data_IF_306346777067
#
_entry.id   IF_306346777067
#
_cell.length_a   1.000
_cell.length_b   1.000
_cell.length_c   1.000
_cell.angle_alpha   90.00
_cell.angle_beta   90.00
_cell.angle_gamma   90.00
#
_symmetry.space_group_name_H-M   'P 1'
#
loop_
_entity.id
_entity.type
_entity.pdbx_description
1 polymer ?
#
# COMPACT_ATOMS: atom_id res chain seq x y z
N UNK A 1 11.34 28.08 6.89
CA UNK A 1 11.89 26.71 6.68
C UNK A 1 10.56 26.92 5.45
N UNK A 2 11.07 26.13 3.92
CA UNK A 2 10.23 25.38 3.27
C UNK A 2 10.35 24.25 3.26
N UNK A 3 9.53 23.39 3.04
CA UNK A 3 9.46 21.51 3.73
C UNK A 3 8.53 21.64 2.19
N UNK A 4 8.63 21.11 1.23
CA UNK A 4 8.18 20.40 0.24
C UNK A 4 7.96 19.18 -0.34
N UNK A 5 6.94 18.47 0.44
CA UNK A 5 6.37 17.23 0.45
C UNK A 5 7.33 16.53 0.88
N UNK A 6 7.81 16.66 2.10
CA UNK A 6 8.82 16.30 2.77
C UNK A 6 9.42 14.87 2.95
N UNK A 7 7.77 14.09 3.35
CA UNK A 7 7.89 12.85 3.65
C UNK A 7 7.41 11.89 2.77
N UNK A 8 7.18 12.25 1.36
CA UNK A 8 6.73 11.89 0.24
C UNK A 8 7.89 10.20 -0.24
N UNK A 9 7.39 8.93 -0.10
CA UNK A 9 7.53 7.77 -0.44
C UNK A 9 8.44 7.30 0.73
N UNK A 10 8.15 7.76 2.10
CA UNK A 10 9.01 7.29 2.82
C UNK A 10 7.55 6.83 4.32
N UNK A 11 8.75 5.65 4.52
CA UNK A 11 7.78 4.58 5.60
C UNK A 11 7.40 5.44 6.75
N UNK A 12 5.93 5.47 7.17
CA UNK A 12 5.38 5.72 8.61
C UNK A 12 6.52 5.97 9.85
N UNK A 13 7.27 5.41 10.29
CA UNK A 13 8.29 5.14 11.14
C UNK A 13 9.24 6.99 10.78
N UNK A 14 10.19 6.60 9.18
CA UNK A 14 10.82 7.37 8.86
C UNK A 14 10.28 8.84 9.22
N UNK A 15 8.95 8.90 8.60
CA UNK A 15 8.36 10.27 8.23
C UNK A 15 7.69 10.81 9.85
N UNK A 16 7.61 9.45 10.18
CA UNK A 16 7.65 10.55 11.99
C UNK A 16 8.58 10.83 12.72
N UNK A 17 9.55 10.75 12.50
CA UNK A 17 10.98 10.95 12.63
C UNK A 17 11.29 12.52 11.49
N UNK A 18 11.03 12.85 10.81
CA UNK A 18 11.26 13.82 10.03
C UNK A 18 10.42 15.04 10.29
N UNK A 19 9.41 14.26 10.67
CA UNK A 19 7.69 15.66 11.39
C UNK A 19 8.21 16.07 12.89
N UNK A 20 8.98 15.33 13.36
CA UNK A 20 9.43 15.41 14.91
C UNK A 20 10.76 16.91 15.01
N UNK A 21 11.54 15.86 14.02
CA UNK A 21 12.88 16.68 13.58
C UNK A 21 12.17 17.77 13.17
N UNK A 22 11.10 17.85 12.20
CA UNK A 22 11.23 20.05 11.53
C UNK A 22 10.51 20.27 12.55
N UNK A 23 10.07 19.74 13.55
CA UNK A 23 9.15 20.75 14.99
C UNK A 23 10.00 21.27 15.70
N UNK A 24 11.13 20.28 15.86
CA UNK A 24 12.12 20.32 16.93
C UNK A 24 12.86 21.50 16.51
N UNK A 25 13.29 21.73 15.26
CA UNK A 25 14.10 22.78 14.91
C UNK A 25 13.23 23.79 14.62
N UNK A 26 12.37 23.75 14.09
CA UNK A 26 11.32 25.14 14.77
C UNK A 26 11.49 25.68 15.95
N UNK A 27 11.35 24.84 16.74
CA UNK A 27 11.32 25.55 18.37
C UNK A 27 12.90 25.58 18.67
N UNK A 28 13.16 25.01 18.17
CA UNK A 28 15.19 25.46 18.69
C UNK A 28 15.34 26.65 18.20
N UNK A 29 15.10 26.90 16.75
CA UNK A 29 15.91 27.90 16.17
C UNK A 29 14.26 28.96 16.07
N UNK A 30 13.58 29.08 16.53
CA UNK A 30 12.27 29.81 16.49
C UNK A 30 12.24 30.60 15.25
N UNK A 31 11.80 29.44 13.84
CA UNK A 31 11.71 29.86 12.39
C UNK A 31 10.44 29.37 12.77
N UNK A 32 10.05 30.08 11.37
CA UNK A 32 8.62 29.67 10.60
C UNK A 32 8.84 28.82 9.79
N UNK A 33 7.89 28.03 9.41
CA UNK A 33 7.34 26.93 8.88
C UNK A 33 6.33 26.80 7.67
N UNK A 34 6.97 26.79 6.21
CA UNK A 34 5.74 26.66 5.53
C UNK A 34 6.40 24.85 4.64
N UNK A 35 5.02 24.75 5.50
CA UNK A 35 4.94 23.03 4.85
C UNK A 35 3.99 22.76 3.73
N UNK A 36 4.54 22.47 2.47
CA UNK A 36 3.95 21.80 1.37
C UNK A 36 3.26 20.04 1.68
N UNK A 37 2.06 19.73 1.63
CA UNK A 37 1.52 18.13 1.47
C UNK A 37 0.41 18.17 1.03
N UNK A 38 0.06 17.17 0.54
CA UNK A 38 -1.41 16.62 0.19
C UNK A 38 -2.12 15.38 1.55
N UNK A 39 -1.14 15.51 2.31
CA UNK A 39 -1.80 14.33 3.38
C UNK A 39 -1.92 14.84 4.79
N UNK A 40 -3.36 15.30 5.15
CA UNK A 40 -4.02 16.02 5.52
C UNK A 40 -3.98 15.49 6.82
N UNK A 41 -3.76 14.59 7.60
CA UNK A 41 -3.42 13.62 8.84
C UNK A 41 -2.08 14.65 9.33
N UNK A 42 -0.78 15.06 8.60
CA UNK A 42 -0.22 15.53 8.66
C UNK A 42 -0.26 17.07 9.33
N UNK A 43 -1.38 17.55 8.21
CA UNK A 43 -0.99 18.66 8.41
C UNK A 43 -2.19 19.07 10.06
N UNK A 44 -3.14 18.10 10.29
CA UNK A 44 -3.37 18.24 12.08
C UNK A 44 -2.74 18.13 12.96
N UNK A 45 -1.61 17.71 12.43
CA UNK A 45 -0.37 17.54 13.76
C UNK A 45 0.62 18.62 13.69
N UNK A 46 0.50 19.14 12.87
CA UNK A 46 2.13 20.15 12.45
C UNK A 46 1.63 21.29 12.10
N UNK A 47 0.41 21.43 11.43
CA UNK A 47 -0.01 23.29 10.97
C UNK A 47 -0.94 23.87 11.94
N UNK A 48 -0.24 25.37 12.13
CA UNK A 48 -1.05 25.83 13.23
C UNK A 48 -2.34 26.62 12.35
N UNK A 49 -1.96 26.99 10.81
CA UNK A 49 -2.61 27.57 10.15
C UNK A 49 -2.97 26.65 8.78
N UNK A 50 -3.85 26.97 7.57
CA UNK A 50 -3.83 26.01 6.40
C UNK A 50 -4.06 26.93 5.47
N UNK A 51 -3.82 26.49 3.93
CA UNK A 51 -3.63 27.23 2.64
C UNK A 51 -4.67 26.59 1.45
N UNK A 52 -5.54 26.33 1.65
CA UNK A 52 -6.33 25.34 0.48
C UNK A 52 -6.02 25.90 -0.83
N UNK A 53 -5.14 24.91 -1.95
CA UNK A 53 -5.13 25.68 -2.92
C UNK A 53 -5.99 24.94 -4.10
N UNK A 54 -6.31 25.12 -5.06
CA UNK A 54 -6.67 24.54 -6.27
C UNK A 54 -6.35 25.35 -7.41
N UNK A 55 -6.48 24.92 -8.82
CA UNK A 55 -5.76 25.38 -9.55
C UNK A 55 -5.15 26.91 -9.57
N UNK A 56 -3.81 26.56 -8.82
CA UNK A 56 -2.97 28.04 -8.65
C UNK A 56 -3.53 28.67 -7.70
N UNK A 57 -4.95 28.98 -7.16
CA UNK A 57 -5.28 30.21 -6.57
C UNK A 57 -5.72 29.40 -4.89
N UNK A 58 -5.72 29.71 -3.57
CA UNK A 58 -5.75 29.89 -2.67
C UNK A 58 -7.44 30.12 -2.47
N UNK A 59 -8.17 29.05 -2.27
CA UNK A 59 -9.49 29.18 -2.54
C UNK A 59 -9.92 28.84 -0.84
N UNK A 60 -9.46 28.87 0.23
CA UNK A 60 -9.51 28.94 1.54
C UNK A 60 -8.48 29.20 2.62
N UNK A 61 -8.24 29.61 3.25
CA UNK A 61 -7.62 29.73 4.32
C UNK A 61 -7.85 29.94 5.52
N UNK A 62 -7.50 29.36 6.78
CA UNK A 62 -7.52 29.73 8.26
C UNK A 62 -6.76 28.55 9.22
N UNK A 63 -7.24 28.95 10.77
CA UNK A 63 -6.84 28.25 11.51
C UNK A 63 -6.67 26.61 11.00
N UNK A 64 -5.69 25.52 11.44
CA UNK A 64 -6.45 24.32 11.22
C UNK A 64 -6.99 23.49 11.83
N UNK A 65 -7.41 24.03 12.90
CA UNK A 65 -8.76 23.50 13.92
C UNK A 65 -9.42 23.98 13.08
N UNK A 66 -10.40 25.46 12.52
CA UNK A 66 -11.54 25.73 12.02
C UNK A 66 -11.99 24.83 11.09
N UNK A 67 -10.68 24.53 10.06
CA UNK A 67 -10.28 24.68 8.71
C UNK A 67 -10.83 23.18 8.50
N UNK A 68 -10.28 22.42 9.20
CA UNK A 68 -10.44 21.10 9.60
C UNK A 68 -12.18 20.29 10.11
N UNK A 69 -12.58 21.55 10.63
CA UNK A 69 -13.64 20.92 11.62
C UNK A 69 -15.28 21.62 10.46
N UNK A 70 -14.69 23.10 10.30
CA UNK A 70 -16.11 23.68 9.37
C UNK A 70 -15.55 24.22 8.17
N UNK A 71 -15.39 23.35 7.32
CA UNK A 71 -14.94 23.88 5.49
C UNK A 71 -15.80 24.51 5.20
N UNK A 72 -15.66 25.80 4.56
CA UNK A 72 -16.33 26.99 4.08
C UNK A 72 -16.59 26.77 2.54
N UNK A 73 -15.29 26.41 1.70
CA UNK A 73 -15.54 26.33 0.32
C UNK A 73 -15.68 24.76 -0.13
N UNK A 74 -16.57 24.88 -0.76
CA UNK A 74 -16.54 23.30 -1.77
C UNK A 74 -15.62 22.66 -1.72
N UNK A 75 -14.86 22.92 -2.26
CA UNK A 75 -13.37 22.23 -2.66
C UNK A 75 -12.64 21.35 -1.00
N UNK A 76 -13.04 22.09 -0.18
CA UNK A 76 -12.03 22.01 1.17
C UNK A 76 -13.28 21.02 1.88
N UNK A 77 -14.34 21.31 1.48
CA UNK A 77 -15.20 20.02 2.18
C UNK A 77 -15.07 18.76 1.13
N UNK A 78 -14.66 18.40 -0.38
CA UNK A 78 -15.06 17.82 -0.92
C UNK A 78 -13.81 16.90 -0.52
N UNK A 79 -12.52 17.65 -0.25
CA UNK A 79 -11.02 17.24 -0.02
C UNK A 79 -11.21 16.68 1.19
N UNK A 80 -11.62 16.68 2.13
CA UNK A 80 -11.81 16.38 3.48
C UNK A 80 -12.84 14.99 3.77
N UNK A 81 -14.29 14.75 2.92
CA UNK A 81 -15.05 14.06 2.89
C UNK A 81 -14.32 12.87 2.31
N UNK A 82 -13.26 13.26 1.03
CA UNK A 82 -12.56 12.10 0.26
C UNK A 82 -11.18 11.08 1.24
N UNK A 83 -11.11 11.70 2.56
CA UNK A 83 -10.18 10.63 3.33
C UNK A 83 -11.43 9.64 3.77
N UNK A 84 -10.75 8.19 3.60
CA UNK A 84 -11.37 7.12 3.87
C UNK A 84 -12.25 7.46 5.52
N UNK A 85 -13.17 7.39 5.69
CA UNK A 85 -14.38 7.08 6.81
C UNK A 85 -15.05 6.17 6.78
N UNK A 86 -15.38 5.53 7.99
CA UNK A 86 -16.37 4.56 8.64
C UNK A 86 -15.91 3.43 9.15
N UNK A 87 -16.80 2.61 10.08
CA UNK A 87 -16.88 1.54 10.40
C UNK A 87 -16.01 0.50 9.41
N UNK A 88 -15.63 -0.47 9.87
CA UNK A 88 -15.73 -2.12 9.16
C UNK A 88 -17.27 -2.26 9.25
N UNK A 89 -17.43 -3.02 7.94
CA UNK A 89 -19.02 -4.06 8.18
C UNK A 89 -18.84 -4.84 9.17
N UNK A 90 -20.02 -5.09 9.77
CA UNK A 90 -19.81 -6.51 10.79
C UNK A 90 -19.46 -8.07 9.91
N UNK A 91 -18.12 -8.87 10.43
CA UNK A 91 -18.19 -9.84 9.74
C UNK A 91 -18.98 -11.16 10.47
N UNK A 92 -19.57 -12.18 9.50
CA UNK A 92 -20.23 -12.92 9.94
C UNK A 92 -18.64 -14.22 10.72
N UNK A 93 -19.27 -14.23 11.86
CA UNK A 93 -17.98 -14.75 13.09
C UNK A 93 -17.93 -16.11 12.50
N UNK A 94 -18.96 -17.28 11.75
CA UNK A 94 -19.24 -18.57 11.61
C UNK A 94 -18.80 -19.01 9.71
N UNK A 95 -18.33 -17.66 9.33
CA UNK A 95 -17.84 -17.70 8.06
C UNK A 95 -16.40 -18.41 7.97
N UNK A 96 -16.62 -19.22 7.07
CA UNK A 96 -15.13 -20.10 6.54
C UNK A 96 -13.95 -19.19 6.22
N UNK A 97 -13.17 -19.11 6.36
CA UNK A 97 -11.75 -18.58 5.63
C UNK A 97 -11.77 -18.34 4.49
N UNK A 98 -12.00 -17.40 3.61
CA UNK A 98 -11.84 -17.03 2.00
C UNK A 98 -10.14 -17.61 1.86
N UNK A 99 -9.29 -16.97 2.47
CA UNK A 99 -7.68 -17.27 2.52
C UNK A 99 -7.14 -17.59 3.49
N UNK A 100 -6.37 -18.88 4.01
CA UNK A 100 -5.89 -19.10 4.68
C UNK A 100 -4.22 -19.50 4.77
N UNK A 101 -3.43 -19.14 5.32
CA UNK A 101 -2.00 -19.05 5.18
C UNK A 101 -1.12 -19.73 6.38
N UNK A 102 -0.69 -20.23 6.21
CA UNK A 102 0.02 -21.13 7.50
C UNK A 102 1.27 -21.58 7.23
N UNK A 103 2.93 -20.99 8.21
CA UNK A 103 3.69 -21.07 7.83
C UNK A 103 4.59 -20.76 6.56
N UNK A 104 3.98 -19.34 6.31
CA UNK A 104 4.43 -19.01 5.05
C UNK A 104 6.28 -17.94 5.13
N UNK A 105 7.03 -19.04 4.49
CA UNK A 105 8.32 -18.34 4.73
C UNK A 105 8.82 -18.00 2.90
N UNK A 106 9.68 -17.36 3.09
CA UNK A 106 10.21 -17.04 1.82
C UNK A 106 11.65 -16.50 1.79
N UNK A 107 12.57 -17.35 1.00
CA UNK A 107 14.30 -17.13 0.94
C UNK A 107 14.55 -17.23 -0.27
N UNK A 108 15.17 -15.84 -0.68
CA UNK A 108 16.28 -15.43 -2.16
C UNK A 108 17.21 -16.12 -1.86
N UNK A 109 17.88 -16.84 -2.88
CA UNK A 109 19.15 -17.73 -2.87
C UNK A 109 20.26 -16.05 -3.59
N UNK A 110 21.13 -16.12 -2.57
CA UNK A 110 22.27 -15.70 -2.88
C UNK A 110 23.49 -16.36 -3.70
N UNK A 111 23.59 -15.38 -4.51
CA UNK A 111 24.71 -16.42 -5.82
C UNK A 111 25.87 -15.37 -5.91
N UNK A 112 26.89 -16.49 -6.06
CA UNK A 112 28.73 -15.91 -5.88
C UNK A 112 29.27 -16.47 -7.14
N UNK A 113 30.06 -15.79 -6.96
CA UNK A 113 30.74 -16.15 -8.67
C UNK A 113 30.55 -16.08 -10.00
N UNK A 114 31.30 -16.60 -11.01
CA UNK A 114 31.39 -16.36 -12.54
C UNK A 114 29.82 -17.37 -12.61
N UNK A 115 30.24 -18.91 -12.31
CA UNK A 115 29.46 -19.20 -12.29
C UNK A 115 27.65 -19.29 -11.39
N UNK A 116 27.71 -18.28 -10.92
CA UNK A 116 26.10 -18.28 -10.07
C UNK A 116 25.69 -19.39 -9.05
N UNK A 117 26.92 -19.94 -8.44
CA UNK A 117 26.28 -20.94 -7.82
C UNK A 117 25.70 -20.47 -6.49
N UNK A 118 24.51 -20.73 -5.88
CA UNK A 118 23.81 -20.78 -4.61
C UNK A 118 24.44 -20.62 -3.52
N UNK A 119 25.50 -19.57 -3.02
CA UNK A 119 26.16 -19.74 -1.83
C UNK A 119 25.38 -19.75 -0.05
N UNK A 120 24.18 -18.99 -0.19
CA UNK A 120 22.93 -19.00 0.53
C UNK A 120 22.00 -18.80 0.59
N UNK A 121 20.51 -18.23 1.54
CA UNK A 121 19.64 -18.16 1.44
C UNK A 121 19.53 -16.34 2.21
N UNK A 122 18.88 -15.43 1.66
CA UNK A 122 18.43 -14.28 2.39
C UNK A 122 17.00 -14.75 2.75
N UNK A 123 16.67 -14.81 3.83
CA UNK A 123 15.43 -15.09 4.37
C UNK A 123 14.33 -13.83 5.18
N UNK A 124 13.41 -13.23 3.61
CA UNK A 124 12.93 -12.47 4.04
C UNK A 124 11.29 -12.66 4.76
N UNK A 125 10.87 -13.72 4.95
CA UNK A 125 9.35 -13.87 5.57
C UNK A 125 9.68 -15.00 6.48
N UNK A 126 9.30 -15.29 7.06
CA UNK A 126 9.61 -16.32 8.21
C UNK A 126 8.20 -16.75 8.95
N UNK A 127 7.54 -17.89 8.77
CA UNK A 127 6.38 -18.42 9.30
C UNK A 127 5.15 -17.41 9.47
N UNK A 128 4.64 -16.81 8.95
CA UNK A 128 3.66 -15.66 8.75
C UNK A 128 2.29 -16.96 8.97
N UNK A 129 1.31 -16.45 9.35
CA UNK A 129 0.31 -17.13 9.20
C UNK A 129 -1.19 -15.64 9.89
N UNK A 130 -1.87 -15.83 8.77
CA UNK A 130 -3.47 -15.30 9.09
C UNK A 130 -4.30 -15.68 8.21
N UNK A 131 -5.52 -15.60 8.69
CA UNK A 131 -6.59 -16.08 7.64
C UNK A 131 -7.24 -14.64 7.09
N UNK A 132 -7.98 -14.95 5.85
CA UNK A 132 -9.00 -13.55 5.76
C UNK A 132 -10.59 -14.21 5.65
N UNK A 133 -11.41 -13.90 6.05
CA UNK A 133 -12.38 -14.12 5.61
C UNK A 133 -13.20 -13.53 3.83
N UNK A 134 -14.63 -14.36 3.63
CA UNK A 134 -15.35 -13.40 2.60
C UNK A 134 -15.40 -12.19 3.37
N UNK A 135 -15.52 -11.01 2.26
CA UNK A 135 -15.45 -9.87 2.85
C UNK A 135 -15.01 -8.95 3.99
N UNK A 136 -13.95 -9.29 4.15
CA UNK A 136 -12.82 -9.23 5.55
C UNK A 136 -11.88 -8.14 4.69
N UNK A 137 -11.59 -6.93 5.34
CA UNK A 137 -10.68 -6.11 4.66
C UNK A 137 -8.89 -6.58 5.67
N UNK A 138 -7.97 -6.77 5.74
CA UNK A 138 -6.68 -7.16 6.11
C UNK A 138 -5.57 -6.12 5.84
N UNK A 139 -5.60 -5.21 6.96
CA UNK A 139 -4.10 -4.55 7.15
C UNK A 139 -3.05 -5.13 7.37
N UNK A 140 -1.84 -5.32 6.45
CA UNK A 140 -0.36 -5.35 6.44
C UNK A 140 0.04 -4.27 6.64
N UNK A 141 0.92 -3.93 7.84
CA UNK A 141 1.36 -2.79 8.17
C UNK A 141 3.35 -3.31 8.58
N UNK A 142 3.66 -2.12 8.50
CA UNK A 142 5.25 -2.66 8.48
C UNK A 142 5.86 -1.39 7.83
N UNK A 143 7.43 -1.33 8.26
CA UNK A 143 8.84 -0.34 7.68
C UNK A 143 8.89 -0.98 6.61
N UNK A 144 9.38 -0.34 5.38
CA UNK A 144 9.79 -0.54 4.29
C UNK A 144 11.29 -2.12 4.14
N UNK A 145 10.65 -2.67 3.77
CA UNK A 145 11.51 -3.88 3.62
C UNK A 145 10.99 -5.01 4.61
N UNK A 146 10.22 -4.82 5.20
CA UNK A 146 9.61 -5.95 5.93
C UNK A 146 9.06 -7.12 5.66
N UNK A 147 8.61 -6.84 4.15
CA UNK A 147 8.22 -8.53 3.91
C UNK A 147 7.01 -7.78 2.92
N UNK A 148 6.13 -7.14 3.05
CA UNK A 148 4.66 -6.80 3.07
C UNK A 148 4.55 -6.94 1.75
N UNK A 149 5.29 -6.55 0.63
CA UNK A 149 4.74 -6.66 -1.40
C UNK A 149 5.60 -8.02 -1.44
N UNK A 150 6.45 -8.49 -0.38
CA UNK A 150 6.89 -10.27 -0.80
C UNK A 150 5.67 -11.43 0.15
N UNK A 151 4.84 -10.80 0.61
CA UNK A 151 3.91 -11.88 0.94
C UNK A 151 2.46 -11.69 -0.09
N UNK A 152 2.14 -10.59 -0.86
CA UNK A 152 1.25 -10.17 -1.47
C UNK A 152 2.23 -11.27 -2.79
N UNK A 153 3.61 -10.79 -3.17
CA UNK A 153 3.57 -12.09 -4.15
C UNK A 153 3.84 -13.54 -3.53
N UNK A 154 4.02 -13.70 -2.90
CA UNK A 154 4.15 -15.48 -2.34
C UNK A 154 2.83 -15.85 -2.58
N UNK A 155 1.47 -14.76 -2.24
CA UNK A 155 0.20 -15.20 -1.90
C UNK A 155 -0.54 -15.69 -3.68
N UNK A 156 0.11 -14.77 -3.97
CA UNK A 156 -0.21 -14.80 -5.91
C UNK A 156 0.81 -16.02 -6.26
N UNK A 157 1.50 -16.70 -6.34
CA UNK A 157 2.20 -17.85 -6.06
C UNK A 157 3.23 -17.16 -7.59
N UNK A 158 3.40 -15.43 -7.35
CA UNK A 158 4.91 -15.22 -8.23
C UNK A 158 6.11 -15.67 -7.95
N UNK A 159 6.16 -15.36 -6.73
CA UNK A 159 7.33 -15.97 -6.41
C UNK A 159 7.34 -17.40 -5.23
N UNK A 160 8.61 -18.15 -5.45
CA UNK A 160 8.68 -19.44 -4.82
C UNK A 160 8.53 -19.27 -3.65
N UNK A 161 7.73 -19.43 -2.37
CA UNK A 161 7.63 -19.63 -0.87
C UNK A 161 7.54 -21.06 -0.41
N UNK A 162 7.46 -21.59 1.21
CA UNK A 162 7.44 -22.44 1.84
C UNK A 162 6.36 -22.24 2.45
N UNK A 163 5.90 -23.14 3.01
CA UNK A 163 4.44 -23.32 3.97
C UNK A 163 3.34 -23.54 3.30
N UNK A 164 1.86 -23.17 4.10
CA UNK A 164 0.79 -23.95 3.13
C UNK A 164 -0.02 -22.30 3.01
N UNK A 165 -0.85 -22.34 1.85
CA UNK A 165 -1.53 -21.49 1.28
C UNK A 165 -3.04 -22.25 1.01
N UNK A 166 -3.80 -21.63 1.73
CA UNK A 166 -5.12 -22.26 1.21
C UNK A 166 -5.93 -21.14 0.50
N UNK A 167 -6.99 -21.28 -0.37
CA UNK A 167 -7.30 -19.98 -1.22
C UNK A 167 -8.75 -20.88 -1.52
N UNK A 168 -10.17 -20.58 -1.02
CA UNK A 168 -11.62 -21.24 -0.90
C UNK A 168 -11.42 -22.76 -0.96
N UNK A 169 -10.45 -23.50 0.35
CA UNK A 169 -10.52 -24.35 0.34
C UNK A 169 -9.07 -25.21 -0.98
N UNK A 170 -8.89 -24.67 -1.77
CA UNK A 170 -7.82 -25.00 -2.72
C UNK A 170 -5.99 -25.08 -2.23
N UNK A 171 -5.86 -25.93 -2.47
CA UNK A 171 -4.19 -26.20 -1.99
C UNK A 171 -3.28 -25.23 -2.69
N UNK A 172 -3.17 -23.71 -2.59
CA UNK A 172 -2.20 -23.19 -3.92
C UNK A 172 -0.73 -23.37 -3.67
N UNK A 173 -0.36 -23.85 -2.31
CA UNK A 173 0.86 -23.84 -2.48
C UNK A 173 1.51 -25.21 -3.05
N UNK A 174 0.54 -26.32 -3.43
CA UNK A 174 0.90 -27.26 -4.38
C UNK A 174 1.09 -27.20 -5.96
N UNK A 175 0.27 -26.38 -5.76
CA UNK A 175 -0.28 -25.89 -7.86
C UNK A 175 1.03 -25.37 -8.60
N UNK A 176 0.88 -25.94 -9.82
CA UNK A 176 2.10 -25.55 -10.88
C UNK A 176 1.15 -24.21 -11.44
N UNK A 177 1.98 -23.34 -12.53
CA UNK A 177 1.62 -22.26 -13.20
C UNK A 177 0.30 -22.55 -13.90
N UNK A 178 -0.13 -23.80 -14.59
CA UNK A 178 -1.25 -23.89 -15.07
C UNK A 178 -2.30 -24.10 -14.60
N UNK A 179 -2.04 -24.78 -13.60
CA UNK A 179 -3.55 -24.94 -12.38
C UNK A 179 -4.21 -23.70 -11.50
N UNK A 180 -2.93 -22.86 -11.81
CA UNK A 180 -3.13 -21.41 -11.53
C UNK A 180 -3.95 -20.74 -12.32
N UNK A 181 -3.89 -20.75 -13.46
CA UNK A 181 -4.52 -20.01 -14.01
C UNK A 181 -6.10 -19.71 -13.91
N UNK A 182 -6.84 -21.15 -13.76
CA UNK A 182 -9.01 -20.90 -13.52
C UNK A 182 -8.75 -19.50 -12.21
N UNK A 183 -7.54 -19.65 -11.08
CA UNK A 183 -7.84 -19.29 -9.88
C UNK A 183 -7.69 -17.47 -9.97
N UNK A 184 -6.62 -17.22 -11.30
CA UNK A 184 -6.40 -15.68 -10.87
C UNK A 184 -7.10 -14.83 -11.61
N UNK A 185 -8.49 -15.06 -12.48
CA UNK A 185 -9.57 -13.94 -12.36
C UNK A 185 -9.69 -13.44 -10.71
N UNK A 186 -9.57 -14.84 -9.80
CA UNK A 186 -10.05 -14.56 -8.66
C UNK A 186 -9.50 -13.82 -7.42
N UNK A 187 -8.03 -13.55 -8.05
CA UNK A 187 -6.81 -13.32 -7.04
C UNK A 187 -6.34 -11.92 -7.66
N UNK A 188 -6.40 -10.70 -7.93
CA UNK A 188 -6.01 -8.98 -7.94
C UNK A 188 -4.99 -9.07 -7.14
N UNK A 189 -4.22 -8.24 -8.01
CA UNK A 189 -3.19 -7.36 -7.09
C UNK A 189 -3.58 -5.86 -7.84
N UNK A 190 -3.47 -4.86 -7.24
CA UNK A 190 -2.81 -3.56 -7.46
C UNK A 190 -1.67 -3.15 -6.97
N UNK A 191 -0.72 -2.67 -7.93
CA UNK A 191 1.01 -2.78 -7.65
C UNK A 191 0.76 -1.09 -7.08
N UNK A 192 2.32 -0.72 -5.93
CA UNK A 192 2.41 0.49 -5.42
C UNK A 192 2.23 1.89 -6.46
N UNK A 193 2.84 0.86 -7.56
CA UNK A 193 3.14 2.40 -9.10
C UNK A 193 1.90 1.79 -10.03
N UNK A 194 0.81 2.08 -10.52
CA UNK A 194 0.00 1.53 -11.54
C UNK A 194 0.66 1.58 -12.77
N UNK A 195 1.30 2.70 -12.61
CA UNK A 195 1.56 3.43 -14.08
C UNK A 195 2.83 2.69 -14.51
N UNK A 196 3.89 2.37 -13.71
CA UNK A 196 4.64 1.42 -14.22
C UNK A 196 4.47 -0.31 -14.62
N UNK A 197 3.49 -0.75 -14.31
CA UNK A 197 2.81 -1.58 -14.56
C UNK A 197 2.51 -1.75 -15.76
N UNK A 198 2.12 -0.59 -16.72
CA UNK A 198 1.43 -0.94 -17.85
C UNK A 198 2.42 -0.86 -18.78
N UNK A 199 2.64 -1.55 -19.74
CA UNK A 199 3.20 -1.26 -21.27
C UNK A 199 3.11 -0.10 -21.58
N UNK A 200 3.86 0.58 -21.97
CA UNK A 200 3.69 2.28 -22.67
C UNK A 200 4.07 2.00 -24.18
N UNK A 201 4.18 0.66 -24.83
CA UNK A 201 3.59 0.07 -26.06
C UNK A 201 2.49 0.15 -26.82
N UNK A 202 1.84 -0.20 -25.35
CA UNK A 202 0.35 -0.20 -25.76
C UNK A 202 -1.01 0.43 -25.86
N UNK A 203 -1.65 0.34 -26.77
CA UNK A 203 -3.05 1.19 -26.69
C UNK A 203 -3.59 1.07 -25.32
N UNK A 204 -4.52 1.80 -25.08
CA UNK A 204 -5.69 1.99 -23.67
C UNK A 204 -6.03 0.37 -24.02
N UNK A 205 -7.02 0.85 -24.97
CA UNK A 205 -7.71 -0.91 -25.63
C UNK A 205 -7.02 -2.05 -25.06
N UNK A 206 -5.46 -2.21 -25.85
CA UNK A 206 -4.74 -3.46 -25.28
C UNK A 206 -4.33 -3.70 -24.08
N UNK A 207 -4.69 -2.56 -23.48
CA UNK A 207 -4.05 -2.82 -22.36
C UNK A 207 -5.30 -3.31 -21.29
N UNK A 208 -6.61 -2.76 -21.72
CA UNK A 208 -7.74 -3.20 -20.94
C UNK A 208 -8.07 -4.48 -21.69
N UNK A 209 -8.14 -5.05 -22.95
CA UNK A 209 -8.20 -6.79 -23.16
C UNK A 209 -7.28 -7.52 -22.95
N UNK A 210 -5.91 -7.10 -22.22
CA UNK A 210 -4.90 -7.70 -22.28
C UNK A 210 -5.31 -9.35 -21.37
N UNK A 211 -6.24 -8.49 -20.14
CA UNK A 211 -6.81 -9.54 -19.24
C UNK A 211 -7.93 -10.72 -20.13
N UNK A 212 -8.69 -9.91 -20.71
CA UNK A 212 -9.64 -10.42 -21.44
C UNK A 212 -9.32 -11.71 -22.47
N UNK A 213 -8.11 -11.20 -23.22
CA UNK A 213 -7.46 -12.23 -23.88
C UNK A 213 -7.24 -13.49 -23.30
N UNK A 214 -6.30 -13.20 -21.42
CA UNK A 214 -5.80 -14.56 -21.21
C UNK A 214 -6.86 -15.12 -20.52
N UNK A 215 -8.09 -14.75 -20.18
CA UNK A 215 -8.65 -15.17 -19.35
C UNK A 215 -10.24 -15.88 -19.95
N UNK A 216 -10.52 -15.33 -21.19
CA UNK A 216 -11.66 -15.32 -22.01
C UNK A 216 -11.31 -15.73 -23.44
N UNK A 217 -10.40 -16.65 -23.83
CA UNK A 217 -9.98 -16.42 -24.95
C UNK A 217 -11.19 -16.96 -25.93
N UNK A 218 -11.98 -16.03 -26.90
CA UNK A 218 -12.83 -16.15 -27.52
C UNK A 218 -12.98 -17.58 -28.68
#
# INVERSE_FOLDING_TARGET
LIADEPTTALDVTVQAQILTLLRDLRDELNMSLLFITHNLSIVRKLADSVAVMQNGRCVEQNAASTLLSAPQHPYTQRLLDSEPSGDPVPLDADSSPLLRVEDLSVSFPIRKGILRRIVDRSPVLKNIRFSLRPGESLGLVGESGSGKSTTGLALLRLIASQGEILFDGMPLHRWNRRQMLPVRPRMQVVFQDPNSSLNPRLSVLQIVEEGLRVHQPG
#
